data_IF_919838445361
#
_entry.id   IF_919838445361
#
_cell.length_a   1.000
_cell.length_b   1.000
_cell.length_c   1.000
_cell.angle_alpha   90.00
_cell.angle_beta   90.00
_cell.angle_gamma   90.00
#
_symmetry.space_group_name_H-M   'P 1'
#
loop_
_entity.id
_entity.type
_entity.pdbx_description
1 polymer ?
#
# COMPACT_ATOMS: atom_id res chain seq x y z
N UNK A 1 -17.37 -9.15 -4.46
CA UNK A 1 -17.13 -10.46 -5.65
C UNK A 1 -16.04 -10.56 -6.05
N UNK A 2 -15.30 -11.30 -6.48
CA UNK A 2 -13.96 -11.12 -6.92
C UNK A 2 -13.64 -10.14 -8.35
N UNK A 3 -12.24 -9.47 -8.28
CA UNK A 3 -12.10 -8.96 -8.93
C UNK A 3 -12.15 -9.17 -10.44
N UNK A 4 -13.15 -8.34 -11.66
CA UNK A 4 -13.38 -9.10 -12.58
C UNK A 4 -12.34 -7.16 -13.82
N UNK A 5 -11.24 -7.51 -14.64
CA UNK A 5 -10.41 -6.58 -15.24
C UNK A 5 -11.30 -6.25 -16.32
N UNK A 6 -12.49 -6.59 -16.49
CA UNK A 6 -13.47 -5.82 -17.56
C UNK A 6 -13.91 -4.82 -17.15
N UNK A 7 -14.18 -5.24 -15.62
CA UNK A 7 -15.20 -3.52 -15.37
C UNK A 7 -14.03 -2.53 -15.15
N UNK A 8 -12.79 -2.84 -14.83
CA UNK A 8 -11.75 -1.47 -14.55
C UNK A 8 -10.47 -1.96 -15.52
N UNK A 9 -10.81 -1.84 -17.33
CA UNK A 9 -9.54 -2.02 -17.45
C UNK A 9 -7.97 -1.04 -17.26
N UNK A 10 -8.05 -0.25 -16.76
CA UNK A 10 -7.22 0.74 -16.74
C UNK A 10 -6.17 0.32 -15.40
N UNK A 11 -6.87 -0.47 -14.62
CA UNK A 11 -6.13 -0.81 -13.77
C UNK A 11 -5.29 -2.49 -14.09
N UNK A 12 -5.40 -2.94 -15.19
CA UNK A 12 -4.56 -3.81 -15.85
C UNK A 12 -2.91 -3.24 -15.68
N UNK A 13 -2.62 -2.84 -15.95
CA UNK A 13 -1.17 -2.52 -16.64
C UNK A 13 -0.66 -1.99 -15.48
N UNK A 14 -1.85 -1.30 -14.41
CA UNK A 14 -0.58 -0.80 -13.04
C UNK A 14 -0.64 -2.16 -12.15
N UNK A 15 -1.62 -3.32 -12.08
CA UNK A 15 -1.52 -4.45 -11.59
C UNK A 15 0.10 -5.23 -12.22
N UNK A 16 -0.07 -5.10 -13.64
CA UNK A 16 1.28 -5.99 -13.82
C UNK A 16 2.38 -5.56 -13.67
N UNK A 17 2.55 -4.66 -13.64
CA UNK A 17 3.92 -3.35 -13.79
C UNK A 17 4.15 -3.57 -11.76
N UNK A 18 3.40 -4.33 -11.24
CA UNK A 18 3.53 -4.38 -9.68
C UNK A 18 4.00 -5.65 -9.37
N UNK A 19 4.26 -6.41 -10.25
CA UNK A 19 4.87 -7.99 -10.05
C UNK A 19 5.90 -7.44 -11.06
N UNK A 20 6.41 -7.09 -12.03
CA UNK A 20 7.41 -6.83 -12.91
C UNK A 20 8.87 -5.93 -12.20
N UNK A 21 10.00 -6.93 -12.43
CA UNK A 21 11.43 -6.29 -11.76
C UNK A 21 12.26 -5.98 -12.23
N UNK A 22 11.60 -4.74 -13.33
CA UNK A 22 12.09 -3.90 -14.22
C UNK A 22 11.86 -2.37 -13.45
N UNK A 23 10.98 -2.03 -12.71
CA UNK A 23 10.79 -0.85 -11.55
C UNK A 23 11.05 -0.84 -10.21
N UNK A 24 11.27 -0.06 -9.58
CA UNK A 24 11.42 0.35 -8.01
C UNK A 24 10.17 0.65 -7.85
N UNK A 25 9.59 1.42 -8.38
CA UNK A 25 8.63 2.11 -7.78
C UNK A 25 7.32 2.35 -9.01
N UNK A 26 5.95 2.72 -8.84
CA UNK A 26 4.86 2.39 -9.44
C UNK A 26 3.93 3.58 -9.11
N UNK A 27 3.72 4.92 -9.85
CA UNK A 27 2.65 6.29 -9.67
C UNK A 27 1.66 5.39 -10.25
N UNK A 28 0.60 5.39 -9.66
CA UNK A 28 -0.82 5.54 -9.80
C UNK A 28 -1.85 6.68 -9.55
N UNK A 29 -1.94 7.51 -10.55
CA UNK A 29 -2.56 8.65 -10.46
C UNK A 29 -4.28 8.49 -11.01
N UNK A 30 -5.12 8.48 -10.18
CA UNK A 30 -6.46 8.18 -10.81
C UNK A 30 -7.82 9.42 -9.91
N UNK A 31 -8.83 9.07 -10.62
CA UNK A 31 -10.11 9.64 -9.97
C UNK A 31 -10.26 9.01 -8.61
N UNK A 32 -10.78 10.08 -7.72
CA UNK A 32 -11.48 9.43 -6.74
C UNK A 32 -12.37 8.79 -6.95
N UNK A 33 -12.93 7.70 -6.48
CA UNK A 33 -14.32 6.63 -6.41
C UNK A 33 -13.62 5.83 -7.33
N UNK A 34 -13.06 5.62 -7.94
CA UNK A 34 -12.44 4.75 -9.06
C UNK A 34 -12.44 3.25 -8.74
N UNK A 35 -12.23 2.50 -7.40
CA UNK A 35 -11.78 1.57 -6.93
C UNK A 35 -10.61 1.05 -6.69
N UNK A 36 -9.40 2.20 -7.17
CA UNK A 36 -7.95 1.99 -7.12
C UNK A 36 -7.91 1.35 -6.01
N UNK A 37 -8.10 1.79 -4.92
CA UNK A 37 -8.16 1.13 -3.45
C UNK A 37 -7.91 -0.42 -3.61
N UNK A 38 -9.36 -0.72 -3.70
CA UNK A 38 -9.60 -1.91 -3.67
C UNK A 38 -8.87 -3.08 -4.87
N UNK A 39 -9.14 -2.36 -6.04
CA UNK A 39 -8.45 -3.05 -6.78
C UNK A 39 -6.81 -3.10 -6.85
N UNK A 40 -6.30 -1.97 -6.99
CA UNK A 40 -5.21 -1.69 -6.56
C UNK A 40 -4.11 -2.10 -5.13
N UNK A 41 -4.93 -1.57 -4.06
CA UNK A 41 -4.25 -1.87 -3.04
C UNK A 41 -3.66 -3.14 -1.94
N UNK A 42 -5.47 -3.48 -1.93
CA UNK A 42 -5.92 -4.64 -1.50
C UNK A 42 -5.49 -5.39 -2.47
N UNK A 43 -5.92 -5.49 -3.59
CA UNK A 43 -5.69 -6.86 -4.21
C UNK A 43 -4.12 -7.38 -3.81
N UNK A 44 -3.19 -5.98 -4.21
CA UNK A 44 -1.69 -6.41 -4.71
C UNK A 44 -1.11 -6.83 -3.25
N UNK A 45 -2.00 -6.69 -1.75
CA UNK A 45 -1.61 -7.29 -0.42
C UNK A 45 -2.32 -8.87 -0.31
N UNK A 46 -3.47 -9.05 -1.38
CA UNK A 46 -3.89 -10.78 -1.12
C UNK A 46 -3.13 -11.75 -2.38
N UNK A 47 -2.38 -11.01 -3.26
CA UNK A 47 -1.17 -11.44 -4.35
C UNK A 47 0.01 -11.52 -3.12
N UNK A 48 0.51 -10.87 -2.38
CA UNK A 48 1.64 -10.69 -1.71
C UNK A 48 1.61 -11.78 -0.86
N UNK A 49 0.70 -11.73 0.04
CA UNK A 49 0.24 -12.54 0.91
C UNK A 49 -0.16 -14.18 0.65
N UNK A 50 -0.28 -14.40 -0.91
CA UNK A 50 -0.49 -15.81 -1.70
C UNK A 50 0.56 -16.50 -2.15
N UNK A 51 0.72 -15.62 -3.39
CA UNK A 51 1.73 -15.67 -4.32
C UNK A 51 3.31 -15.27 -3.81
N UNK A 52 3.93 -14.21 -3.12
CA UNK A 52 4.56 -14.17 -3.14
C UNK A 52 4.90 -13.18 -1.54
N UNK A 53 5.17 -13.78 -0.82
CA UNK A 53 4.76 -14.12 0.90
C UNK A 53 6.44 -12.76 0.70
N UNK A 54 6.48 -11.84 1.29
CA UNK A 54 7.27 -10.77 1.78
C UNK A 54 7.03 -10.12 2.94
N UNK A 55 7.16 -9.17 3.96
CA UNK A 55 6.88 -8.24 4.81
C UNK A 55 6.60 -6.68 3.52
N UNK A 56 5.78 -6.47 3.93
CA UNK A 56 4.78 -5.26 3.50
C UNK A 56 4.12 -4.03 4.32
N UNK A 57 4.42 -3.10 4.04
CA UNK A 57 4.26 -1.69 4.76
C UNK A 57 2.89 -0.79 3.90
N UNK A 58 1.70 -0.83 4.55
CA UNK A 58 0.69 0.26 3.71
C UNK A 58 0.53 1.55 4.38
N UNK A 59 0.83 2.47 4.11
CA UNK A 59 0.96 3.94 4.68
C UNK A 59 -0.48 4.40 4.54
N UNK A 60 -1.47 4.85 4.97
CA UNK A 60 -2.53 5.33 4.85
C UNK A 60 -2.42 6.70 4.93
N UNK A 61 -3.33 7.65 4.84
CA UNK A 61 -2.97 9.63 4.75
C UNK A 61 -2.82 10.00 6.60
N UNK A 62 -4.04 8.90 7.74
CA UNK A 62 -3.98 9.15 8.91
C UNK A 62 -3.93 7.48 9.87
N UNK A 63 -3.74 8.05 10.62
CA UNK A 63 -4.00 6.99 11.91
C UNK A 63 -5.37 6.96 11.94
N UNK A 64 -6.33 7.23 11.52
CA UNK A 64 -8.07 7.15 11.58
C UNK A 64 -7.82 6.19 10.41
N UNK A 65 -7.47 6.38 9.28
CA UNK A 65 -7.52 5.97 7.96
C UNK A 65 -6.88 4.64 7.86
N UNK A 66 -5.84 4.52 8.40
CA UNK A 66 -5.18 3.57 9.09
C UNK A 66 -6.22 2.14 9.68
N UNK A 67 -6.52 2.55 10.63
CA UNK A 67 -7.52 1.91 11.34
C UNK A 67 -8.76 1.49 10.89
N UNK A 68 -9.30 2.86 10.14
CA UNK A 68 -10.62 1.97 9.09
C UNK A 68 -10.39 1.17 8.21
N UNK A 69 -9.30 1.20 7.37
CA UNK A 69 -8.93 0.21 6.62
C UNK A 69 -8.89 -1.13 6.82
N UNK A 70 -8.20 -1.75 7.96
CA UNK A 70 -7.52 -2.27 8.57
C UNK A 70 -8.90 -3.27 9.30
N UNK A 71 -10.00 -2.37 9.75
CA UNK A 71 -10.97 -3.00 10.38
C UNK A 71 -12.01 -3.16 9.42
N UNK A 72 -12.45 -1.98 8.80
CA UNK A 72 -13.45 -2.88 7.48
C UNK A 72 -13.09 -3.54 6.47
N UNK A 73 -11.98 -3.01 5.70
CA UNK A 73 -11.51 -3.50 4.64
C UNK A 73 -10.97 -4.51 4.33
N UNK A 74 -9.88 -4.73 5.33
CA UNK A 74 -8.70 -5.73 4.84
C UNK A 74 -9.90 -6.83 5.56
N UNK A 75 -10.09 -6.73 7.24
CA UNK A 75 -11.08 -7.28 7.28
C UNK A 75 -11.23 -8.27 7.00
N UNK A 76 -12.63 -7.45 6.15
CA UNK A 76 -13.75 -8.01 5.37
C UNK A 76 -12.88 -8.65 4.42
N UNK A 77 -11.88 -8.46 3.57
CA UNK A 77 -11.08 -9.00 2.55
C UNK A 77 -10.80 -10.72 2.60
N UNK A 78 -10.28 -10.56 4.06
CA UNK A 78 -9.11 -11.75 4.57
C UNK A 78 -9.89 -12.88 5.11
N UNK A 79 -11.96 -12.27 5.74
CA UNK A 79 -12.37 -13.08 6.03
C UNK A 79 -13.25 -13.85 5.09
N UNK A 80 -13.06 -13.15 3.63
CA UNK A 80 -13.85 -13.67 2.46
C UNK A 80 -12.74 -14.22 1.29
N UNK A 81 -11.78 -14.49 2.13
CA UNK A 81 -10.64 -14.82 0.98
C UNK A 81 -10.50 -16.46 2.18
N UNK A 82 -10.67 -17.67 1.97
CA UNK A 82 -9.84 -18.88 2.35
C UNK A 82 -8.46 -18.99 2.31
N UNK A 83 -8.04 -18.29 1.05
CA UNK A 83 -6.24 -18.98 1.13
C UNK A 83 -6.03 -17.87 2.17
N UNK A 84 -6.31 -16.42 2.19
CA UNK A 84 -5.19 -15.61 3.52
C UNK A 84 -5.66 -15.79 4.64
N UNK A 85 -7.02 -16.47 4.79
CA UNK A 85 -7.29 -16.68 6.17
C UNK A 85 -6.51 -18.20 6.88
N UNK A 86 -6.48 -18.87 6.11
CA UNK A 86 -5.59 -20.21 6.32
C UNK A 86 -3.91 -19.80 6.51
N UNK A 87 -3.95 -18.77 6.01
CA UNK A 87 -2.40 -18.56 6.19
C UNK A 87 -1.94 -17.19 7.24
N UNK A 88 -2.94 -16.62 8.23
CA UNK A 88 -3.23 -16.08 9.02
C UNK A 88 -2.63 -16.49 10.56
N UNK A 89 -1.76 -15.91 11.48
CA UNK A 89 -1.00 -16.42 12.27
C UNK A 89 -2.62 -16.06 13.45
N UNK A 90 -2.74 -17.71 14.11
CA UNK A 90 -4.08 -18.17 14.78
C UNK A 90 -3.90 -17.25 16.43
N UNK A 91 -2.71 -16.75 16.61
CA UNK A 91 -2.34 -15.80 17.70
C UNK A 91 -2.90 -14.63 17.92
N UNK A 92 -3.47 -14.64 18.82
CA UNK A 92 -4.28 -12.60 18.87
C UNK A 92 -2.92 -11.83 19.39
N UNK A 93 -1.95 -12.43 19.92
CA UNK A 93 -1.17 -10.68 20.00
C UNK A 93 -0.28 -10.92 18.64
N UNK A 94 -0.53 -11.94 17.27
CA UNK A 94 0.27 -11.19 16.24
C UNK A 94 -0.53 -10.72 15.39
N UNK A 95 -2.02 -10.58 15.49
CA UNK A 95 -3.13 -10.02 14.83
C UNK A 95 -3.83 -8.55 15.61
N UNK A 96 -3.24 -7.15 15.13
CA UNK A 96 -4.47 -6.13 15.78
C UNK A 96 -4.22 -5.11 14.55
N UNK A 97 -5.00 -3.82 15.25
CA UNK A 97 -5.30 -3.24 14.29
C UNK A 97 -4.54 -2.81 13.05
N UNK A 98 -3.03 -2.53 13.25
CA UNK A 98 -1.90 -1.87 12.33
C UNK A 98 -1.05 -2.99 12.11
N UNK A 99 -0.96 -4.44 12.83
CA UNK A 99 0.19 -5.53 12.32
C UNK A 99 -0.70 -6.56 12.06
N UNK A 100 -0.44 -7.37 11.33
CA UNK A 100 -0.86 -9.58 10.74
C UNK A 100 0.38 -9.89 10.41
N UNK A 101 0.36 -10.85 11.30
CA UNK A 101 1.49 -11.87 10.84
C UNK A 101 1.26 -13.10 10.29
N UNK A 102 1.65 -13.87 9.58
CA UNK A 102 1.31 -15.24 8.79
C UNK A 102 2.06 -16.14 9.24
N UNK A 103 1.82 -17.49 8.88
CA UNK A 103 2.30 -18.72 9.03
C UNK A 103 4.01 -18.38 8.87
N UNK A 104 4.04 -18.29 7.83
CA UNK A 104 5.19 -17.93 7.12
C UNK A 104 6.27 -17.18 7.68
N UNK A 105 5.95 -16.45 8.91
CA UNK A 105 6.87 -15.01 9.68
C UNK A 105 6.81 -14.09 8.67
N UNK A 106 6.44 -13.89 7.31
CA UNK A 106 6.16 -12.71 6.77
C UNK A 106 4.96 -11.51 7.70
N UNK A 107 5.01 -10.69 7.47
CA UNK A 107 3.76 -10.05 8.31
C UNK A 107 3.51 -8.27 7.19
N UNK A 108 2.22 -8.17 7.56
CA UNK A 108 1.91 -6.84 6.85
C UNK A 108 1.81 -5.92 8.14
N UNK A 109 2.03 -4.77 8.22
CA UNK A 109 2.21 -3.19 9.13
C UNK A 109 1.19 -2.33 8.03
N UNK A 110 -0.25 -1.68 8.68
CA UNK A 110 -0.71 -1.10 8.46
C UNK A 110 -0.75 0.27 9.00
N UNK A 111 0.07 1.48 8.79
CA UNK A 111 0.37 2.95 9.24
C UNK A 111 0.19 3.85 8.94
N UNK A 112 0.36 5.18 9.01
CA UNK A 112 0.58 6.75 8.69
C UNK A 112 1.59 6.97 8.95
N UNK A 113 1.63 8.52 8.11
CA UNK A 113 3.20 8.88 7.63
C UNK A 113 3.68 9.37 9.42
N UNK A 114 4.70 8.93 9.26
CA UNK A 114 5.55 9.07 10.49
C UNK A 114 6.95 8.58 10.51
N UNK A 115 8.02 8.93 10.90
CA UNK A 115 8.92 8.73 11.05
C UNK A 115 9.30 7.37 11.88
N UNK A 116 9.00 7.14 12.60
CA UNK A 116 8.83 5.56 12.95
C UNK A 116 8.30 4.74 12.16
N UNK A 117 7.26 5.10 12.32
CA UNK A 117 7.12 3.75 10.96
C UNK A 117 7.92 3.54 9.65
N UNK A 118 8.36 4.86 8.84
CA UNK A 118 9.28 4.49 8.01
C UNK A 118 10.72 4.07 8.70
N UNK A 119 11.27 4.21 9.65
CA UNK A 119 12.24 4.20 10.13
C UNK A 119 12.20 2.49 11.14
N UNK A 120 11.24 1.82 11.28
CA UNK A 120 11.47 0.69 12.47
C UNK A 120 11.88 -0.51 11.64
N UNK A 121 11.52 -0.85 9.77
CA UNK A 121 11.80 -2.20 9.37
C UNK A 121 11.96 -1.56 8.25
N UNK A 122 12.66 -2.77 7.63
CA UNK A 122 13.16 -2.84 5.96
C UNK A 122 11.59 -3.56 5.61
N UNK A 123 11.16 -3.06 4.16
CA UNK A 123 10.16 -3.67 3.92
C UNK A 123 10.23 -3.68 2.32
N UNK A 124 9.73 -5.52 1.37
CA UNK A 124 9.94 -5.66 0.31
C UNK A 124 9.32 -5.11 -0.71
N UNK A 125 7.67 -4.29 0.06
CA UNK A 125 6.95 -3.83 -0.47
C UNK A 125 6.44 -2.04 0.46
N UNK A 126 6.29 -1.29 -0.36
CA UNK A 126 5.20 -0.54 0.53
C UNK A 126 4.39 0.13 -0.30
N UNK A 127 3.60 0.25 0.11
CA UNK A 127 2.26 0.92 -0.65
C UNK A 127 1.71 2.49 -0.01
N UNK A 128 2.07 3.42 -0.73
CA UNK A 128 1.33 4.75 -0.38
C UNK A 128 0.27 5.09 -0.73
N UNK A 129 -0.99 5.29 -0.05
CA UNK A 129 -2.35 5.22 -1.06
C UNK A 129 -3.07 6.56 0.34
N UNK A 130 -3.93 7.29 -1.01
CA UNK A 130 -3.74 8.82 -1.08
C UNK A 130 -2.75 10.07 -0.98
N UNK A 131 -1.85 9.63 -1.45
CA UNK A 131 -0.47 10.49 -1.56
C UNK A 131 -0.58 11.97 -1.30
N UNK A 132 -1.61 12.24 -1.99
CA UNK A 132 -2.00 14.15 -2.57
C UNK A 132 -2.84 14.21 -1.33
N UNK A 133 -2.86 13.42 -0.03
CA UNK A 133 -2.90 14.21 1.20
C UNK A 133 -2.09 13.97 2.22
N UNK A 134 -1.02 13.67 2.03
CA UNK A 134 0.07 13.24 3.09
C UNK A 134 0.67 14.24 3.25
N UNK A 135 1.74 14.69 4.05
CA UNK A 135 2.39 16.16 4.81
C UNK A 135 3.61 15.81 3.54
N UNK A 136 4.17 17.02 3.01
CA UNK A 136 4.76 17.45 2.17
C UNK A 136 6.28 17.20 2.88
N UNK A 137 6.53 16.89 4.19
CA UNK A 137 7.74 16.53 5.30
C UNK A 137 7.02 15.63 6.17
N UNK A 138 7.20 14.04 6.42
CA UNK A 138 7.18 13.46 7.58
C UNK A 138 8.32 13.83 8.85
N UNK A 139 7.46 14.45 9.92
CA UNK A 139 8.47 14.41 10.92
C UNK A 139 9.68 15.83 10.97
N UNK A 140 9.96 16.22 9.68
CA UNK A 140 11.60 17.24 9.28
C UNK A 140 12.56 16.51 8.58
N UNK A 141 11.84 15.03 8.39
CA UNK A 141 13.26 13.98 7.67
C UNK A 141 13.12 14.14 6.18
N UNK A 142 11.75 14.67 6.06
CA UNK A 142 11.57 14.86 4.32
C UNK A 142 9.85 13.56 3.81
N UNK A 143 10.20 13.60 2.66
CA UNK A 143 8.79 13.41 2.09
C UNK A 143 8.62 12.00 2.38
N UNK A 144 7.41 11.51 2.29
CA UNK A 144 7.38 10.08 2.65
C UNK A 144 7.72 9.10 1.57
N UNK A 145 7.83 9.02 0.15
CA UNK A 145 8.02 8.99 -0.88
C UNK A 145 9.58 8.86 -0.85
N UNK A 146 10.32 9.41 -0.73
CA UNK A 146 11.70 9.30 -0.37
C UNK A 146 12.27 7.84 1.14
N UNK A 147 11.54 8.27 2.06
CA UNK A 147 11.31 7.82 3.32
C UNK A 147 11.24 6.32 2.76
N UNK A 148 10.40 5.73 2.41
CA UNK A 148 9.79 4.74 1.88
C UNK A 148 10.61 4.03 0.84
N UNK A 149 11.10 4.75 -0.27
CA UNK A 149 11.93 3.79 -0.91
C UNK A 149 13.22 3.60 -0.25
N UNK A 150 14.11 4.00 0.88
CA UNK A 150 14.86 3.47 1.05
C UNK A 150 14.26 2.69 2.08
N UNK A 151 13.01 1.72 2.70
CA UNK A 151 12.62 0.98 3.13
C UNK A 151 12.87 -0.59 2.19
N UNK A 152 12.83 -0.45 1.20
CA UNK A 152 12.90 -1.25 -0.10
C UNK A 152 14.56 -1.50 -0.93
N UNK A 153 15.07 -0.67 -0.15
CA UNK A 153 16.52 -0.69 -0.95
C UNK A 153 17.25 -1.74 -0.84
N UNK A 154 17.10 -2.40 0.18
CA UNK A 154 17.87 -3.76 1.10
C UNK A 154 17.36 -5.00 0.12
N UNK A 155 16.34 -4.82 -0.40
CA UNK A 155 15.82 -6.37 -1.90
C UNK A 155 16.07 -5.74 -3.09
N UNK A 156 16.71 -4.21 -3.30
CA UNK A 156 17.11 -4.57 -5.04
C UNK A 156 15.94 -4.60 -5.75
N UNK A 157 16.27 -5.08 -7.04
CA UNK A 157 15.23 -4.90 -7.93
C UNK A 157 13.90 -5.79 -7.62
N UNK A 158 13.78 -7.18 -6.11
CA UNK A 158 12.89 -7.47 -5.70
C UNK A 158 11.80 -6.42 -4.86
N UNK A 159 12.33 -5.27 -4.68
CA UNK A 159 11.45 -3.82 -4.01
C UNK A 159 10.85 -3.32 -4.83
N UNK A 160 9.41 -3.24 -4.00
CA UNK A 160 8.68 -2.41 -5.24
C UNK A 160 7.84 -0.91 -3.83
N UNK A 161 7.98 0.03 -4.50
CA UNK A 161 7.42 1.16 -3.75
C UNK A 161 5.39 1.44 -4.74
N UNK A 162 4.55 1.51 -3.83
CA UNK A 162 3.40 1.69 -4.69
C UNK A 162 2.66 3.03 -4.15
N UNK A 163 3.15 4.35 -4.81
CA UNK A 163 2.27 5.37 -4.91
C UNK A 163 0.63 5.40 -5.37
N UNK A 164 -0.44 5.32 -4.70
CA UNK A 164 -1.38 5.93 -5.11
C UNK A 164 -2.40 7.23 -4.54
N UNK A 165 -2.58 7.81 -5.59
CA UNK A 165 -2.77 9.84 -5.46
C UNK A 165 -4.16 9.57 -6.47
N UNK A 166 -4.99 10.78 -5.81
CA UNK A 166 -6.12 11.23 -6.94
C UNK A 166 -5.12 12.89 -7.10
N UNK A 167 -5.54 13.14 -8.33
CA UNK A 167 -5.55 14.29 -8.98
C UNK A 167 -5.81 15.37 -7.94
N UNK A 168 -5.36 16.76 -7.70
CA UNK A 168 -5.35 17.81 -7.30
C UNK A 168 -6.75 18.52 -7.55
N UNK A 169 -7.62 19.18 -6.48
CA UNK A 169 -8.66 19.79 -6.41
C UNK A 169 -8.81 20.72 -7.45
N UNK A 170 -7.52 21.63 -7.69
CA UNK A 170 -7.24 23.07 -8.44
C UNK A 170 -6.22 22.46 -9.53
N UNK A 171 -6.60 22.34 -10.38
CA UNK A 171 -5.70 21.86 -11.21
C UNK A 171 -5.21 23.10 -12.28
N UNK A 172 -5.84 24.19 -11.82
CA UNK A 172 -5.12 25.84 -12.23
C UNK A 172 -3.60 26.00 -11.69
N UNK A 173 -3.73 25.65 -10.23
CA UNK A 173 -2.41 25.68 -9.22
C UNK A 173 -1.76 25.10 -9.91
N UNK A 174 -0.82 26.22 -10.36
CA UNK A 174 0.62 26.60 -10.49
C UNK A 174 1.39 25.35 -10.03
N UNK A 175 1.27 25.23 -8.61
CA UNK A 175 2.39 24.41 -7.47
C UNK A 175 1.68 22.74 -7.94
N UNK A 176 0.61 22.40 -8.75
CA UNK A 176 0.31 21.43 -8.84
C UNK A 176 1.61 20.42 -9.38
N UNK A 177 1.26 19.22 -9.16
CA UNK A 177 2.16 18.30 -9.80
C UNK A 177 1.59 16.89 -9.53
N UNK A 178 1.06 16.19 -10.66
CA UNK A 178 0.85 14.55 -10.67
C UNK A 178 -0.06 14.42 -9.45
N UNK A 179 -0.74 15.00 -8.77
CA UNK A 179 -1.70 14.65 -7.73
C UNK A 179 -0.84 14.83 -6.25
N UNK A 180 0.02 15.32 -6.50
CA UNK A 180 1.46 15.63 -5.36
C UNK A 180 2.40 14.33 -5.39
N UNK A 181 2.26 13.32 -5.98
CA UNK A 181 3.25 12.76 -6.50
C UNK A 181 4.56 12.55 -7.32
N UNK A 182 5.29 13.52 -6.47
CA UNK A 182 6.85 13.83 -7.49
C UNK A 182 8.01 13.75 -6.63
#
# INVERSE_FOLDING_TARGET
GPWESSLTPYMIDPINTLSAREYDAVVFVGPARTGKTEGLIDGWIVYGIICDPADMLVVQMTETKAREHSRTRLSRTFRHSPEVSKRLSPSRNDNNVHDKMFLDGSFLKIGWPSITVFSSSDYRRVALTDYDRFPENVDGEGDAFTLASKRTTTFMSSGMTLVESSPGRDITDTKWRCGGAH
#
